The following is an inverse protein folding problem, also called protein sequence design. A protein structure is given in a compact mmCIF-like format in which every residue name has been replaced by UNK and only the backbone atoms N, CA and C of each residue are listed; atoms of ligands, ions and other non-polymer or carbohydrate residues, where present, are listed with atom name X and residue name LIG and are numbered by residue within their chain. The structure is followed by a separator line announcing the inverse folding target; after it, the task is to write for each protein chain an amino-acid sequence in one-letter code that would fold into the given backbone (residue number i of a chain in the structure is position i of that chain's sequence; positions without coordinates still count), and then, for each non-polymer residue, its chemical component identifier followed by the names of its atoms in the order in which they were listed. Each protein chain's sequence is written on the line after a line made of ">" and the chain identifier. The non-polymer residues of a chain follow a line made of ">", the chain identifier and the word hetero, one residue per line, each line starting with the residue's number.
data_IF_629567265359
#
_entry.id   IF_629567265359
#
_cell.length_a   1.000
_cell.length_b   1.000
_cell.length_c   1.000
_cell.angle_alpha   90.00
_cell.angle_beta   90.00
_cell.angle_gamma   90.00
#
_symmetry.space_group_name_H-M   'P 1'
#
loop_
_entity.id
_entity.type
_entity.pdbx_description
1 polymer ?
#
# COMPACT_ATOMS: atom_id res chain seq x y z
N UNK A 1 40.98 -31.13 94.12
CA UNK A 1 42.03 -31.64 93.82
C UNK A 1 42.99 -30.71 94.03
N UNK A 2 44.27 -31.23 94.60
CA UNK A 2 45.61 -30.37 94.67
C UNK A 2 46.52 -31.36 94.05
N UNK A 3 47.39 -30.60 92.59
CA UNK A 3 48.77 -30.91 92.35
C UNK A 3 49.42 -29.35 91.80
N UNK A 4 50.29 -28.72 92.75
CA UNK A 4 52.14 -28.61 92.73
C UNK A 4 52.44 -28.50 91.50
N UNK A 5 53.08 -27.25 91.40
CA UNK A 5 53.92 -26.72 91.70
C UNK A 5 55.06 -26.80 90.33
N UNK A 6 56.13 -25.51 90.50
CA UNK A 6 57.57 -25.49 90.32
C UNK A 6 57.49 -24.86 88.40
N UNK A 7 59.00 -23.80 88.24
CA UNK A 7 59.26 -23.14 88.45
C UNK A 7 59.36 -21.72 87.91
N UNK A 8 60.18 -20.93 88.47
CA UNK A 8 60.52 -19.81 87.93
C UNK A 8 61.34 -19.95 86.47
N UNK A 9 61.33 -19.07 85.36
CA UNK A 9 62.09 -18.51 84.55
C UNK A 9 61.50 -16.89 83.50
N UNK A 10 61.78 -16.23 84.24
CA UNK A 10 62.04 -14.73 83.88
C UNK A 10 63.00 -14.88 82.94
N UNK A 11 62.50 -14.62 80.99
CA UNK A 11 62.83 -14.31 80.08
C UNK A 11 62.56 -12.87 80.04
N UNK A 12 63.37 -11.70 80.35
CA UNK A 12 63.41 -10.01 80.27
C UNK A 12 62.69 -9.96 78.09
N UNK A 13 61.42 -9.57 78.16
CA UNK A 13 61.21 -9.00 77.01
C UNK A 13 61.87 -8.00 76.44
N UNK A 14 63.28 -8.05 76.45
CA UNK A 14 64.14 -6.95 75.81
C UNK A 14 63.43 -6.51 74.48
N UNK A 15 62.34 -5.03 74.50
CA UNK A 15 61.58 -4.03 73.75
C UNK A 15 63.09 -3.46 73.09
N UNK A 16 63.76 -4.09 72.08
CA UNK A 16 64.32 -3.42 71.13
C UNK A 16 63.89 -2.20 70.66
N UNK A 17 64.04 -1.23 71.31
CA UNK A 17 63.47 -0.35 70.73
C UNK A 17 64.36 0.00 69.79
N UNK A 18 64.58 -0.83 68.65
CA UNK A 18 66.14 -0.14 67.41
C UNK A 18 64.83 0.65 66.81
N UNK A 19 65.31 1.91 66.55
CA UNK A 19 65.03 2.93 65.64
C UNK A 19 65.68 2.22 64.30
N UNK A 20 64.59 1.93 63.43
CA UNK A 20 65.01 1.51 62.00
C UNK A 20 66.21 1.76 61.64
N UNK A 21 67.22 1.28 61.00
CA UNK A 21 68.62 1.85 60.11
C UNK A 21 68.19 2.67 59.12
N UNK A 22 68.83 3.38 58.32
CA UNK A 22 68.12 4.27 57.46
C UNK A 22 67.92 3.63 56.39
N UNK A 23 69.02 2.55 56.27
CA UNK A 23 68.71 1.74 54.60
C UNK A 23 67.53 0.84 55.29
N UNK A 24 67.24 0.17 56.47
CA UNK A 24 65.70 -0.82 55.83
C UNK A 24 64.45 0.24 55.82
N UNK A 25 64.43 1.50 56.34
CA UNK A 25 63.37 2.35 56.40
C UNK A 25 63.57 2.92 54.79
N UNK A 26 64.64 3.27 53.90
CA UNK A 26 64.56 3.53 52.51
C UNK A 26 63.96 2.50 51.60
N UNK A 27 64.37 1.22 51.89
CA UNK A 27 64.12 0.16 50.56
C UNK A 27 62.61 -0.09 51.25
N UNK A 28 62.02 0.48 51.91
CA UNK A 28 60.16 -0.04 52.53
C UNK A 28 59.62 1.26 51.93
N UNK A 29 60.38 2.44 52.28
CA UNK A 29 59.55 3.61 51.71
C UNK A 29 59.81 3.76 50.16
N UNK A 30 60.95 2.76 49.59
CA UNK A 30 61.04 2.84 48.06
C UNK A 30 60.14 2.10 47.44
N UNK A 31 60.07 0.82 48.15
CA UNK A 31 59.24 -0.34 47.61
C UNK A 31 57.56 0.05 47.81
N UNK A 32 56.95 0.88 48.57
CA UNK A 32 56.06 2.04 48.93
C UNK A 32 55.63 2.79 47.73
N UNK A 33 57.23 4.02 47.78
CA UNK A 33 56.63 4.72 46.99
C UNK A 33 56.32 3.89 44.91
N UNK A 34 56.96 2.56 44.48
CA UNK A 34 56.93 2.16 43.68
C UNK A 34 55.59 0.93 43.23
N UNK A 35 54.88 0.97 44.36
CA UNK A 35 53.55 0.67 44.90
C UNK A 35 52.52 1.64 44.88
N UNK A 36 52.65 3.06 44.97
CA UNK A 36 51.72 4.05 44.84
C UNK A 36 52.06 4.51 43.56
N UNK A 37 53.66 4.42 42.96
CA UNK A 37 53.06 4.60 41.45
C UNK A 37 52.56 4.13 40.67
N UNK A 38 52.79 2.68 40.52
CA UNK A 38 52.47 1.54 40.18
C UNK A 38 50.69 1.80 40.12
N UNK A 39 50.03 2.06 41.27
CA UNK A 39 48.67 2.37 41.38
C UNK A 39 48.45 3.63 40.92
N UNK A 40 48.79 4.31 40.69
CA UNK A 40 48.87 5.44 39.46
C UNK A 40 48.64 5.35 38.44
N UNK A 41 49.81 4.87 38.03
CA UNK A 41 49.59 4.75 36.50
C UNK A 41 48.46 3.69 35.99
N UNK A 42 48.01 2.74 37.28
CA UNK A 42 46.83 1.91 36.61
C UNK A 42 45.73 2.90 36.76
N UNK A 43 45.50 3.73 37.67
CA UNK A 43 44.45 4.70 37.33
C UNK A 43 44.27 5.18 36.66
N UNK A 44 45.24 5.82 35.68
CA UNK A 44 45.19 7.13 34.64
C UNK A 44 45.33 5.56 33.35
N UNK A 45 45.59 4.54 33.36
CA UNK A 45 45.05 4.19 31.69
C UNK A 45 43.87 3.31 32.04
N UNK A 46 43.39 3.18 33.31
CA UNK A 46 42.07 2.97 33.36
C UNK A 46 40.86 3.97 33.13
N UNK A 47 41.14 5.70 33.88
CA UNK A 47 39.97 6.87 33.05
C UNK A 47 40.66 6.92 31.69
N UNK A 48 41.81 6.72 31.14
CA UNK A 48 42.09 6.88 29.82
C UNK A 48 41.11 6.07 28.91
N UNK A 49 41.15 4.64 29.45
CA UNK A 49 40.18 3.73 28.42
C UNK A 49 38.95 4.23 28.92
N UNK A 50 38.36 4.33 30.36
CA UNK A 50 36.77 4.85 29.88
C UNK A 50 36.78 6.31 29.50
N UNK A 51 37.63 7.24 29.08
CA UNK A 51 37.10 8.35 28.32
C UNK A 51 37.58 7.87 26.70
N UNK A 52 38.04 6.99 26.41
CA UNK A 52 38.33 6.67 24.64
C UNK A 52 37.06 5.89 24.71
N UNK A 53 36.22 4.92 25.91
CA UNK A 53 35.07 3.96 25.46
C UNK A 53 33.92 4.94 25.35
N UNK A 54 34.19 6.33 26.50
CA UNK A 54 32.61 7.26 26.17
C UNK A 54 32.76 8.38 25.00
N UNK A 55 33.70 8.90 24.59
CA UNK A 55 33.64 8.93 22.81
C UNK A 55 33.59 8.20 21.93
N UNK A 56 33.66 6.66 22.02
CA UNK A 56 33.56 6.31 20.62
C UNK A 56 31.91 5.55 20.98
N UNK A 57 31.54 5.40 21.92
CA UNK A 57 30.06 5.60 22.47
C UNK A 57 29.16 6.92 21.33
N UNK A 58 29.34 7.96 21.99
CA UNK A 58 29.09 9.23 21.59
C UNK A 58 29.15 9.86 20.23
N UNK A 59 30.24 8.96 19.62
CA UNK A 59 30.44 8.75 17.55
C UNK A 59 29.49 7.96 17.19
N UNK A 60 29.07 7.17 17.93
CA UNK A 60 28.39 5.83 17.36
C UNK A 60 26.57 6.14 17.59
N UNK A 61 26.52 6.99 18.73
CA UNK A 61 25.03 7.70 18.44
C UNK A 61 25.04 8.61 17.79
N UNK A 62 25.93 9.79 17.69
CA UNK A 62 25.73 10.61 16.38
C UNK A 62 25.01 10.11 14.79
N UNK A 63 26.04 8.93 14.71
CA UNK A 63 25.92 8.76 13.45
C UNK A 63 24.72 7.61 13.16
N UNK A 64 24.08 7.08 14.43
CA UNK A 64 23.03 6.32 14.26
C UNK A 64 21.59 7.32 14.33
N UNK A 65 22.08 8.41 14.91
CA UNK A 65 20.71 9.26 14.82
C UNK A 65 21.40 10.22 13.62
N UNK A 66 22.11 10.27 13.20
CA UNK A 66 21.74 10.82 11.38
C UNK A 66 21.51 9.45 10.85
N UNK A 67 21.86 8.40 10.48
CA UNK A 67 21.59 7.25 10.29
C UNK A 67 19.78 6.88 9.93
N UNK A 68 19.20 6.93 11.42
CA UNK A 68 18.11 6.96 11.37
C UNK A 68 17.26 8.15 10.87
N UNK A 69 17.43 9.16 11.03
CA UNK A 69 17.12 10.07 9.85
C UNK A 69 16.76 10.17 8.62
N UNK A 70 18.01 9.54 7.71
CA UNK A 70 18.12 9.44 6.26
C UNK A 70 17.42 8.30 5.74
N UNK A 71 17.25 7.42 6.60
CA UNK A 71 16.48 6.25 6.78
C UNK A 71 14.83 6.41 6.94
N UNK A 72 14.47 7.19 7.42
CA UNK A 72 13.20 8.04 7.91
C UNK A 72 12.86 8.27 6.55
N UNK A 73 13.27 9.34 5.87
CA UNK A 73 13.07 10.11 4.77
C UNK A 73 12.91 9.07 3.53
N UNK A 74 14.23 8.57 4.07
CA UNK A 74 14.07 7.81 2.36
C UNK A 74 12.72 7.02 2.30
N UNK A 75 12.58 6.47 3.57
CA UNK A 75 11.06 5.28 3.93
C UNK A 75 10.15 5.99 3.52
N UNK A 76 9.94 7.51 4.10
CA UNK A 76 8.46 8.18 3.81
C UNK A 76 8.36 8.31 2.21
N UNK A 77 9.75 8.89 1.68
CA UNK A 77 9.84 9.27 0.30
C UNK A 77 9.58 7.58 -0.72
N UNK A 78 9.95 6.55 -0.28
CA UNK A 78 9.39 5.54 -1.25
C UNK A 78 7.93 5.42 -1.11
N UNK A 79 7.45 5.43 0.34
CA UNK A 79 6.42 5.55 0.13
C UNK A 79 5.49 6.62 -0.23
N UNK A 80 5.59 7.54 -0.37
CA UNK A 80 5.01 8.50 -1.62
C UNK A 80 5.07 7.80 -2.98
N UNK A 81 6.35 7.32 -3.61
CA UNK A 81 6.66 7.20 -4.78
C UNK A 81 5.95 5.76 -4.94
N UNK A 82 5.51 4.97 -4.44
CA UNK A 82 4.68 3.62 -4.00
C UNK A 82 3.51 4.37 -4.53
N UNK A 83 2.58 5.22 -3.38
CA UNK A 83 1.57 5.67 -3.64
C UNK A 83 1.42 6.55 -5.19
N UNK A 84 1.91 7.18 -4.94
CA UNK A 84 2.23 7.88 -6.85
C UNK A 84 1.93 6.88 -7.83
N UNK A 85 2.82 5.82 -8.07
CA UNK A 85 2.98 4.68 -9.14
C UNK A 85 1.59 4.14 -8.77
N UNK A 86 1.04 3.60 -7.88
CA UNK A 86 -0.31 3.05 -7.89
C UNK A 86 -1.44 3.86 -8.76
N UNK A 87 -1.70 5.05 -8.22
CA UNK A 87 -2.28 5.99 -8.65
C UNK A 87 -2.01 5.96 -10.40
N UNK A 88 -0.82 5.97 -10.75
CA UNK A 88 -0.46 6.21 -12.06
C UNK A 88 -1.06 5.00 -12.82
N UNK A 89 -0.47 3.62 -12.56
CA UNK A 89 -1.20 2.64 -12.94
C UNK A 89 -2.48 2.47 -12.82
N UNK A 90 -3.34 2.86 -11.89
CA UNK A 90 -4.92 3.03 -12.16
C UNK A 90 -5.39 4.22 -13.27
N UNK A 91 -4.61 5.15 -13.28
CA UNK A 91 -4.88 6.07 -14.52
C UNK A 91 -4.73 5.56 -15.72
N UNK A 92 -3.45 4.56 -16.24
CA UNK A 92 -3.38 4.06 -16.89
C UNK A 92 -3.78 2.56 -17.62
N UNK A 93 -4.77 1.86 -16.51
CA UNK A 93 -5.64 0.37 -16.40
C UNK A 93 -6.74 1.63 -17.06
N UNK A 94 -7.47 2.69 -16.48
CA UNK A 94 -8.74 3.23 -17.03
C UNK A 94 -8.93 4.21 -18.13
N UNK A 95 -7.56 4.46 -18.65
CA UNK A 95 -7.04 4.71 -19.97
C UNK A 95 -7.39 4.03 -20.80
N UNK A 96 -6.64 2.88 -20.74
CA UNK A 96 -6.49 1.41 -21.34
C UNK A 96 -7.69 0.88 -22.00
N UNK A 97 -8.90 0.98 -20.14
CA UNK A 97 -10.05 0.79 -20.61
C UNK A 97 -10.96 1.69 -22.03
N UNK A 98 -10.84 2.66 -21.69
CA UNK A 98 -11.11 4.12 -22.72
C UNK A 98 -10.58 3.87 -24.08
N UNK A 99 -9.99 3.43 -24.38
CA UNK A 99 -9.04 3.41 -25.55
C UNK A 99 -9.74 1.98 -25.91
N UNK A 100 -10.10 0.56 -24.92
CA UNK A 100 -10.71 -0.37 -25.87
C UNK A 100 -12.28 -0.21 -26.13
N UNK A 101 -12.22 0.43 -25.26
CA UNK A 101 -14.03 1.02 -25.99
C UNK A 101 -13.73 1.58 -27.25
N UNK A 102 -13.09 2.93 -27.53
CA UNK A 102 -12.85 3.79 -28.86
C UNK A 102 -12.34 2.94 -29.63
N UNK A 103 -11.83 1.85 -29.64
CA UNK A 103 -10.73 1.22 -30.40
C UNK A 103 -12.26 0.36 -30.92
N UNK A 104 -12.87 -0.38 -30.64
CA UNK A 104 -14.58 -0.97 -31.41
C UNK A 104 -15.21 -0.32 -32.14
N UNK A 105 -15.52 1.27 -32.08
CA UNK A 105 -15.68 2.09 -33.05
C UNK A 105 -14.81 2.58 -34.42
N UNK A 106 -15.53 1.71 -35.73
CA UNK A 106 -14.54 2.57 -37.13
C UNK A 106 -15.06 3.57 -37.19
N UNK A 107 -16.11 4.61 -36.65
CA UNK A 107 -15.56 6.01 -36.80
C UNK A 107 -16.18 6.50 -35.06
N UNK A 108 -15.32 7.24 -34.58
CA UNK A 108 -16.17 7.95 -33.35
C UNK A 108 -17.55 9.26 -33.93
N UNK A 109 -18.31 9.24 -33.49
CA UNK A 109 -18.57 10.39 -33.77
C UNK A 109 -18.81 11.04 -32.16
N UNK A 110 -17.91 11.94 -32.34
CA UNK A 110 -17.05 12.43 -30.98
C UNK A 110 -17.70 13.79 -30.96
N UNK A 111 -18.43 14.06 -31.98
CA UNK A 111 -19.54 15.05 -31.76
C UNK A 111 -20.70 15.28 -31.27
N UNK A 112 -20.95 13.63 -31.49
CA UNK A 112 -22.25 13.34 -30.83
C UNK A 112 -22.15 12.89 -29.15
N UNK A 113 -21.25 12.14 -29.23
CA UNK A 113 -20.93 12.02 -27.43
C UNK A 113 -20.46 12.81 -26.79
N UNK A 114 -19.46 13.76 -27.26
CA UNK A 114 -18.82 15.14 -26.17
C UNK A 114 -19.31 16.54 -26.87
N UNK A 115 -20.45 17.07 -26.63
CA UNK A 115 -21.16 18.33 -27.33
C UNK A 115 -20.31 19.40 -26.57
N UNK A 116 -20.00 20.28 -26.72
CA UNK A 116 -18.68 21.76 -26.14
C UNK A 116 -17.43 20.92 -25.20
N UNK A 117 -17.56 19.52 -26.12
CA UNK A 117 -16.18 19.29 -24.84
C UNK A 117 -16.10 18.66 -23.94
N UNK A 118 -17.28 17.94 -23.45
CA UNK A 118 -17.93 17.45 -22.25
C UNK A 118 -18.44 16.03 -22.74
N UNK A 119 -17.83 14.93 -22.51
CA UNK A 119 -18.17 13.98 -23.11
C UNK A 119 -19.50 12.88 -21.80
N UNK A 120 -20.77 12.69 -22.76
CA UNK A 120 -20.98 12.00 -21.30
C UNK A 120 -21.39 10.74 -21.66
N UNK A 121 -21.81 9.79 -20.89
CA UNK A 121 -21.84 8.58 -20.81
C UNK A 121 -22.50 7.87 -22.24
N UNK A 122 -23.68 8.82 -22.19
CA UNK A 122 -24.79 7.84 -23.65
C UNK A 122 -25.05 9.51 -24.96
N UNK A 123 -25.42 9.10 -25.61
CA UNK A 123 -25.42 10.14 -26.77
C UNK A 123 -26.69 10.89 -26.60
N UNK A 124 -27.22 12.27 -27.25
CA UNK A 124 -27.88 12.38 -26.38
C UNK A 124 -29.31 11.86 -27.00
N UNK A 125 -30.08 11.91 -26.15
CA UNK A 125 -31.85 11.14 -26.27
C UNK A 125 -31.37 10.09 -26.19
N UNK A 126 -30.06 9.70 -25.67
CA UNK A 126 -30.28 8.01 -24.71
C UNK A 126 -30.05 8.20 -23.85
N UNK A 127 -30.75 6.60 -23.19
CA UNK A 127 -30.82 7.08 -21.27
C UNK A 127 -29.94 5.32 -21.14
N UNK A 128 -28.71 5.95 -19.63
CA UNK A 128 -27.58 5.16 -19.76
C UNK A 128 -28.84 4.30 -18.54
N UNK A 129 -28.70 2.85 -18.46
CA UNK A 129 -29.15 1.88 -17.97
C UNK A 129 -27.78 1.22 -17.55
N UNK A 130 -27.02 0.77 -15.87
CA UNK A 130 -26.01 0.13 -15.82
C UNK A 130 -25.08 0.60 -16.79
N UNK A 131 -24.36 -0.49 -17.36
CA UNK A 131 -23.22 -0.08 -18.57
C UNK A 131 -23.48 -0.22 -20.14
N UNK A 132 -24.67 0.33 -20.47
CA UNK A 132 -25.56 0.64 -21.67
C UNK A 132 -26.74 1.70 -21.95
N UNK A 133 -26.40 1.90 -23.12
CA UNK A 133 -27.42 2.92 -23.45
C UNK A 133 -28.44 2.49 -24.44
N UNK A 134 -29.79 2.78 -23.80
CA UNK A 134 -30.97 2.65 -24.41
C UNK A 134 -31.25 4.02 -25.26
N UNK A 135 -31.89 3.61 -26.39
CA UNK A 135 -32.84 4.17 -27.63
C UNK A 135 -33.99 3.77 -27.75
N UNK A 136 -35.06 4.52 -27.01
CA UNK A 136 -37.00 4.11 -27.24
C UNK A 136 -37.07 5.11 -28.25
N UNK A 137 -37.85 4.21 -29.41
CA UNK A 137 -38.02 5.54 -30.77
C UNK A 137 -39.28 4.82 -30.97
N UNK A 138 -40.10 5.90 -30.77
CA UNK A 138 -41.56 6.38 -30.94
C UNK A 138 -41.81 7.38 -32.16
N UNK A 139 -41.27 7.30 -33.22
CA UNK A 139 -41.85 8.05 -34.62
C UNK A 139 -42.68 7.29 -35.27
N UNK A 140 -43.69 7.64 -36.02
CA UNK A 140 -44.91 7.64 -36.96
C UNK A 140 -43.68 7.80 -38.78
N UNK A 141 -44.19 6.79 -38.98
CA UNK A 141 -44.49 5.70 -39.13
C UNK A 141 -44.03 4.85 -38.73
N UNK A 142 -44.20 3.57 -38.22
CA UNK A 142 -43.40 2.52 -37.54
C UNK A 142 -42.69 1.81 -38.38
N UNK A 143 -41.52 1.34 -38.32
CA UNK A 143 -40.36 0.52 -38.50
C UNK A 143 -41.01 -1.09 -38.85
N UNK A 144 -40.65 -1.84 -39.41
CA UNK A 144 -41.07 -3.27 -39.67
C UNK A 144 -39.84 -3.58 -38.49
N UNK A 145 -39.14 -4.70 -38.23
CA UNK A 145 -38.50 -5.41 -37.53
C UNK A 145 -36.77 -5.19 -38.34
N UNK A 146 -36.80 -5.29 -39.36
CA UNK A 146 -35.55 -5.26 -40.05
C UNK A 146 -34.93 -3.88 -40.20
N UNK A 147 -36.10 -2.72 -40.22
CA UNK A 147 -35.87 -1.54 -40.63
C UNK A 147 -35.38 -1.12 -39.12
N UNK A 148 -36.05 -1.05 -37.94
CA UNK A 148 -35.89 -0.90 -36.99
C UNK A 148 -34.35 -1.34 -36.36
N UNK A 149 -33.74 -2.48 -37.19
CA UNK A 149 -32.49 -3.01 -36.55
C UNK A 149 -31.37 -2.44 -37.13
N UNK A 150 -31.47 -2.39 -38.57
CA UNK A 150 -30.62 -1.45 -39.79
C UNK A 150 -30.95 0.56 -39.85
N UNK A 151 -31.95 0.91 -38.40
CA UNK A 151 -31.53 1.96 -37.96
C UNK A 151 -31.01 2.01 -36.62
N UNK A 152 -30.92 1.24 -36.00
CA UNK A 152 -29.91 0.82 -34.70
C UNK A 152 -28.83 1.16 -34.85
N UNK A 153 -28.30 -0.17 -36.03
CA UNK A 153 -27.01 0.12 -36.58
C UNK A 153 -26.33 1.24 -37.48
N UNK A 154 -27.02 2.00 -38.31
CA UNK A 154 -26.62 3.24 -38.17
C UNK A 154 -26.12 4.35 -37.07
N UNK A 155 -26.58 3.74 -36.07
CA UNK A 155 -26.38 4.56 -35.01
C UNK A 155 -25.60 3.86 -34.02
N UNK A 156 -24.61 3.03 -34.50
CA UNK A 156 -23.76 2.36 -34.12
C UNK A 156 -23.94 1.27 -32.44
N UNK A 157 -24.98 0.96 -32.95
CA UNK A 157 -26.44 0.27 -31.90
C UNK A 157 -26.67 -1.20 -32.66
N UNK A 158 -27.50 -2.27 -31.87
CA UNK A 158 -28.41 -3.20 -32.13
C UNK A 158 -29.49 -2.79 -31.51
N UNK A 159 -30.77 -3.74 -31.95
CA UNK A 159 -31.80 -4.03 -31.14
C UNK A 159 -31.60 -4.67 -30.09
N UNK A 160 -32.38 -4.19 -28.97
CA UNK A 160 -32.18 -4.57 -27.64
C UNK A 160 -31.97 -6.21 -26.58
N UNK A 161 -31.02 -6.33 -26.52
CA UNK A 161 -30.82 -7.64 -25.99
C UNK A 161 -31.27 -7.92 -24.48
N UNK A 162 -32.37 -8.85 -23.85
CA UNK A 162 -31.98 -8.94 -22.50
C UNK A 162 -31.35 -9.91 -21.60
N UNK A 163 -30.24 -8.92 -20.77
CA UNK A 163 -29.53 -10.33 -19.99
C UNK A 163 -30.14 -10.51 -18.84
N UNK A 164 -31.17 -9.77 -18.34
CA UNK A 164 -31.39 -9.71 -16.85
C UNK A 164 -32.81 -9.64 -16.55
N UNK A 165 -33.60 -9.37 -15.18
CA UNK A 165 -34.82 -8.98 -14.81
C UNK A 165 -35.14 -7.73 -14.66
N UNK A 166 -33.55 -7.14 -14.19
CA UNK A 166 -33.52 -5.90 -13.91
C UNK A 166 -33.81 -4.85 -15.18
N UNK A 167 -33.07 -5.49 -16.15
CA UNK A 167 -32.88 -4.48 -17.66
C UNK A 167 -34.33 -5.07 -18.17
N UNK A 168 -34.87 -5.85 -17.64
CA UNK A 168 -36.46 -6.44 -18.32
C UNK A 168 -37.24 -5.17 -17.82
N UNK A 169 -37.48 -5.06 -16.77
CA UNK A 169 -37.96 -4.03 -15.74
C UNK A 169 -37.73 -2.70 -15.97
N UNK A 170 -36.68 -2.34 -16.49
CA UNK A 170 -36.14 -0.70 -17.27
C UNK A 170 -36.77 -0.81 -18.36
N UNK A 171 -36.75 -1.91 -18.89
CA UNK A 171 -37.23 -1.43 -20.33
C UNK A 171 -38.92 -1.84 -19.83
N UNK A 172 -39.36 -2.34 -19.73
CA UNK A 172 -40.75 -2.44 -19.34
C UNK A 172 -41.50 -1.03 -18.88
N UNK A 173 -40.66 -0.35 -18.12
CA UNK A 173 -41.25 0.82 -17.19
C UNK A 173 -40.93 2.11 -18.03
N UNK A 174 -39.84 2.41 -19.32
CA UNK A 174 -39.66 3.01 -20.41
C UNK A 174 -40.68 2.85 -21.73
N UNK A 175 -40.98 1.61 -21.68
CA UNK A 175 -42.31 1.62 -22.82
C UNK A 175 -43.33 1.86 -22.58
N UNK A 176 -44.31 2.24 -23.75
CA UNK A 176 -45.35 2.75 -23.37
C UNK A 176 -46.56 1.50 -23.47
N UNK A 177 -47.48 1.85 -22.78
CA UNK A 177 -48.28 0.34 -22.89
C UNK A 177 -49.00 0.20 -24.43
N UNK A 178 -49.00 -0.71 -24.73
CA UNK A 178 -49.36 -1.62 -25.96
C UNK A 178 -50.97 -1.25 -26.00
N UNK A 179 -51.67 -0.77 -26.97
CA UNK A 179 -53.01 -0.83 -27.39
C UNK A 179 -53.80 -1.78 -27.68
N UNK A 180 -52.21 -2.54 -28.81
CA UNK A 180 -53.00 -3.99 -29.40
C UNK A 180 -51.47 -4.56 -29.76
N UNK A 181 -51.67 -5.97 -30.60
CA UNK A 181 -50.37 -6.32 -31.45
C UNK A 181 -49.77 -5.68 -32.08
N UNK A 182 -49.87 -4.70 -32.90
CA UNK A 182 -49.23 -3.33 -33.77
C UNK A 182 -48.59 -2.44 -33.27
N UNK A 183 -49.43 -2.29 -31.89
CA UNK A 183 -48.23 -0.86 -30.92
C UNK A 183 -47.15 -1.56 -30.28
N UNK A 184 -46.08 -1.33 -30.41
CA UNK A 184 -45.06 -1.97 -29.48
C UNK A 184 -43.81 -1.51 -30.20
N UNK A 185 -42.57 -1.75 -29.47
CA UNK A 185 -41.20 -1.15 -29.32
C UNK A 185 -41.34 -2.93 -30.28
N UNK A 186 -40.26 -3.21 -31.38
CA UNK A 186 -39.46 -4.30 -31.51
C UNK A 186 -38.10 -4.16 -30.85
N UNK A 187 -37.48 -5.11 -30.40
CA UNK A 187 -36.57 -6.00 -29.59
C UNK A 187 -35.52 -7.13 -30.09
N UNK A 188 -34.47 -7.61 -30.20
CA UNK A 188 -33.40 -8.06 -30.78
C UNK A 188 -33.86 -9.47 -31.14
N UNK A 189 -34.97 -10.19 -30.29
CA UNK A 189 -35.55 -11.63 -30.29
C UNK A 189 -35.67 -11.52 -31.64
N UNK A 190 -35.15 -12.86 -32.55
CA UNK A 190 -35.48 -13.74 -33.69
C UNK A 190 -35.65 -15.12 -33.97
N UNK A 191 -36.50 -15.75 -34.45
CA UNK A 191 -37.18 -16.96 -34.86
C UNK A 191 -35.72 -17.03 -35.72
N UNK A 192 -34.57 -17.73 -35.79
CA UNK A 192 -33.20 -18.82 -36.86
C UNK A 192 -33.27 -20.30 -36.43
N UNK A 193 -33.38 -20.94 -37.65
CA UNK A 193 -33.40 -22.63 -37.35
C UNK A 193 -34.19 -23.28 -36.36
N UNK A 194 -35.41 -22.72 -36.34
CA UNK A 194 -36.17 -23.15 -35.46
C UNK A 194 -35.74 -23.00 -33.82
N UNK A 195 -35.33 -21.83 -33.60
CA UNK A 195 -34.54 -21.11 -32.15
C UNK A 195 -35.27 -20.20 -31.78
N UNK A 196 -35.57 -19.42 -31.25
CA UNK A 196 -35.36 -18.34 -30.41
C UNK A 196 -33.98 -17.95 -30.36
N UNK A 197 -33.34 -16.78 -31.09
CA UNK A 197 -31.77 -16.19 -30.45
C UNK A 197 -32.19 -14.78 -30.59
N UNK A 198 -31.28 -14.41 -29.72
CA UNK A 198 -31.18 -12.85 -29.73
C UNK A 198 -30.22 -12.41 -31.18
N UNK A 199 -29.90 -11.05 -31.08
CA UNK A 199 -29.38 -10.77 -32.28
C UNK A 199 -28.18 -10.31 -31.41
N UNK A 200 -27.57 -11.28 -31.30
CA UNK A 200 -25.98 -11.15 -30.85
C UNK A 200 -25.18 -12.41 -30.73
N UNK A 201 -26.55 -13.52 -30.87
CA UNK A 201 -26.61 -15.03 -31.09
C UNK A 201 -26.86 -15.94 -29.98
N UNK A 202 -26.95 -15.22 -28.58
CA UNK A 202 -27.07 -16.42 -27.97
C UNK A 202 -28.92 -16.96 -28.02
N UNK A 203 -28.69 -17.61 -27.42
CA UNK A 203 -30.26 -18.83 -26.80
C UNK A 203 -31.07 -18.23 -26.25
N UNK A 204 -32.47 -18.07 -26.21
CA UNK A 204 -33.02 -17.38 -25.32
C UNK A 204 -33.58 -17.70 -23.98
N UNK A 205 -32.66 -17.83 -22.75
CA UNK A 205 -32.65 -18.41 -21.56
C UNK A 205 -33.72 -17.56 -20.48
N UNK A 206 -34.72 -16.86 -21.01
CA UNK A 206 -35.75 -15.98 -19.93
C UNK A 206 -36.92 -16.47 -20.18
N UNK A 207 -37.50 -17.69 -21.11
CA UNK A 207 -38.93 -18.03 -20.98
C UNK A 207 -40.04 -17.55 -19.60
#
# INVERSE_FOLDING_TARGET
>A
MKSKKDDDCYSTVKIKNEKPSPESRAEEEASALCHCSLMLLCFLIFSALIAARIVITMQINVMMIKQQETISNVTTENERLIEERKMMENQNKELNRTLGLILKFENIPAKDLCPNKECKPCQKDWILFQEKCYLFYDSHPWLTWTESRTFCRDKYADLVVIDDLKEQEFVSNHTKYYYDIHHGYWMGLQHVSNTWTWVDGHADTLG
#
